data_IF_158372337693
#
_entry.id   IF_158372337693
#
_cell.length_a   1.000
_cell.length_b   1.000
_cell.length_c   1.000
_cell.angle_alpha   90.00
_cell.angle_beta   90.00
_cell.angle_gamma   90.00
#
_symmetry.space_group_name_H-M   'P 1'
#
loop_
_entity.id
_entity.type
_entity.pdbx_description
1 polymer ?
#
# COMPACT_ATOMS: atom_id res chain seq x y z
N UNK A 1 -27.79 -18.66 18.73
CA UNK A 1 -26.14 -19.26 18.21
C UNK A 1 -25.29 -19.38 19.69
N UNK A 2 -24.32 -20.44 19.26
CA UNK A 2 -23.59 -20.78 20.41
C UNK A 2 -22.18 -20.32 20.11
N UNK A 3 -21.58 -20.04 21.21
CA UNK A 3 -20.14 -19.49 21.07
C UNK A 3 -19.46 -19.81 20.93
N UNK A 4 -19.08 -20.93 19.77
CA UNK A 4 -18.36 -21.64 18.94
C UNK A 4 -18.31 -20.91 18.11
N UNK A 5 -19.85 -21.14 17.49
CA UNK A 5 -20.50 -20.63 16.61
C UNK A 5 -19.34 -18.76 16.34
N UNK A 6 -19.96 -18.10 17.03
CA UNK A 6 -19.44 -16.83 16.96
C UNK A 6 -17.96 -16.39 17.01
N UNK A 7 -17.20 -17.03 17.96
CA UNK A 7 -15.43 -17.59 18.05
C UNK A 7 -15.20 -17.62 16.56
N UNK A 8 -15.58 -19.07 16.18
CA UNK A 8 -15.47 -18.84 14.49
C UNK A 8 -15.58 -18.36 13.42
N UNK A 9 -16.64 -17.73 13.28
CA UNK A 9 -17.07 -16.17 12.78
C UNK A 9 -15.83 -15.40 12.79
N UNK A 10 -15.76 -14.34 14.24
CA UNK A 10 -15.15 -13.93 14.10
C UNK A 10 -13.80 -13.73 14.18
N UNK A 11 -13.07 -15.29 13.87
CA UNK A 11 -11.72 -15.29 13.67
C UNK A 11 -11.83 -14.98 12.20
N UNK A 12 -12.22 -15.17 11.65
CA UNK A 12 -12.22 -14.94 10.12
C UNK A 12 -11.84 -13.94 9.34
N UNK A 13 -11.23 -14.00 8.28
CA UNK A 13 -10.69 -12.57 8.13
C UNK A 13 -11.46 -11.25 7.61
N UNK A 14 -11.59 -10.23 8.42
CA UNK A 14 -12.40 -8.78 8.05
C UNK A 14 -13.78 -9.19 8.52
N UNK A 15 -13.93 -9.83 9.84
CA UNK A 15 -15.42 -10.14 10.21
C UNK A 15 -15.22 -9.09 11.34
N UNK A 16 -14.52 -9.51 12.28
CA UNK A 16 -14.26 -8.38 13.25
C UNK A 16 -13.95 -6.82 12.70
N UNK A 17 -13.26 -6.31 12.05
CA UNK A 17 -13.35 -5.31 11.15
C UNK A 17 -14.73 -4.97 10.61
N UNK A 18 -15.19 -5.91 10.29
CA UNK A 18 -17.12 -5.38 9.87
C UNK A 18 -17.92 -4.76 10.96
N UNK A 19 -17.17 -5.42 12.34
CA UNK A 19 -18.27 -5.50 13.59
C UNK A 19 -17.56 -3.62 14.02
N UNK A 20 -16.66 -3.63 13.74
CA UNK A 20 -15.78 -2.42 14.61
C UNK A 20 -16.39 -0.92 13.50
N UNK A 21 -16.52 -1.19 12.38
CA UNK A 21 -16.76 -0.26 11.53
C UNK A 21 -18.29 0.12 11.31
N UNK A 22 -19.27 -1.05 11.32
CA UNK A 22 -20.65 -0.84 11.58
C UNK A 22 -21.21 0.09 12.97
N UNK A 23 -20.03 -0.60 13.84
CA UNK A 23 -20.66 -0.19 15.69
C UNK A 23 -20.49 1.28 15.52
N UNK A 24 -19.94 1.71 15.00
CA UNK A 24 -20.03 3.25 14.72
C UNK A 24 -21.68 4.04 14.55
N UNK A 25 -22.17 3.33 14.03
CA UNK A 25 -23.50 3.49 13.56
C UNK A 25 -24.61 2.34 12.57
N UNK A 26 -24.74 3.26 11.83
CA UNK A 26 -25.13 2.23 10.20
C UNK A 26 -23.89 2.25 9.04
N UNK A 27 -23.73 1.48 8.30
CA UNK A 27 -22.95 1.67 7.10
C UNK A 27 -23.07 0.75 5.70
N UNK A 28 -22.52 1.41 4.81
CA UNK A 28 -23.73 1.07 2.97
C UNK A 28 -22.38 -0.21 2.61
N UNK A 29 -22.55 -1.32 2.26
CA UNK A 29 -21.71 -2.10 1.61
C UNK A 29 -20.69 -1.32 1.02
N UNK A 30 -20.32 -0.26 0.20
CA UNK A 30 -19.01 0.67 -0.15
C UNK A 30 -18.33 0.77 0.78
N UNK A 31 -19.08 1.87 1.45
CA UNK A 31 -18.48 2.23 2.73
C UNK A 31 -17.51 1.01 3.24
N UNK A 32 -18.53 -0.46 3.60
CA UNK A 32 -17.51 -1.33 3.91
C UNK A 32 -16.45 -2.05 3.56
N UNK A 33 -16.85 -2.21 2.00
CA UNK A 33 -15.33 -2.68 0.93
C UNK A 33 -14.28 -1.42 1.32
N UNK A 34 -14.40 -0.08 1.72
CA UNK A 34 -13.50 0.54 1.36
C UNK A 34 -12.72 0.99 3.06
N UNK A 35 -13.32 0.32 3.73
CA UNK A 35 -13.11 0.65 5.37
C UNK A 35 -12.46 -0.98 5.50
N UNK A 36 -12.09 -2.48 4.95
CA UNK A 36 -11.50 -3.44 5.39
C UNK A 36 -10.65 -3.83 4.24
N UNK A 37 -9.56 -5.12 5.16
CA UNK A 37 -8.83 -5.13 4.23
C UNK A 37 -8.93 -6.61 3.39
N UNK A 38 -10.16 -6.83 3.21
CA UNK A 38 -10.84 -8.33 1.82
C UNK A 38 -11.72 -7.70 0.83
N UNK A 39 -11.35 -8.60 0.05
CA UNK A 39 -11.75 -8.58 -1.33
C UNK A 39 -14.10 -8.37 -1.29
N UNK A 40 -14.04 -7.48 -2.15
CA UNK A 40 -15.93 -7.00 -2.11
C UNK A 40 -16.42 -8.32 -2.05
N UNK A 41 -16.44 -9.38 -2.78
CA UNK A 41 -16.96 -10.62 -2.79
C UNK A 41 -16.57 -11.33 -1.54
N UNK A 42 -15.54 -11.03 -0.71
CA UNK A 42 -15.31 -11.63 1.01
C UNK A 42 -16.51 -10.71 1.62
N UNK A 43 -16.55 -9.25 1.88
CA UNK A 43 -17.10 -8.79 2.59
C UNK A 43 -18.63 -9.04 2.15
N UNK A 44 -19.07 -9.20 0.81
CA UNK A 44 -20.52 -10.01 0.94
C UNK A 44 -20.81 -11.04 1.93
N UNK A 45 -20.00 -12.26 1.43
CA UNK A 45 -19.71 -13.90 2.10
C UNK A 45 -20.09 -13.49 3.95
N UNK A 46 -19.38 -12.28 4.36
CA UNK A 46 -19.57 -12.12 5.75
C UNK A 46 -20.58 -11.01 6.44
N UNK A 47 -20.93 -10.68 5.34
CA UNK A 47 -22.22 -9.77 5.62
C UNK A 47 -23.21 -10.67 6.03
N UNK A 48 -23.29 -11.45 5.00
CA UNK A 48 -24.66 -12.53 4.55
C UNK A 48 -24.19 -13.51 5.74
N UNK A 49 -22.84 -14.09 5.65
CA UNK A 49 -22.81 -14.57 7.11
C UNK A 49 -23.05 -14.27 8.57
N UNK A 50 -23.19 -12.87 8.51
CA UNK A 50 -23.25 -12.22 10.09
C UNK A 50 -24.31 -12.04 10.41
N UNK A 51 -25.12 -11.91 9.31
CA UNK A 51 -27.20 -11.58 9.10
C UNK A 51 -27.63 -13.23 9.60
N UNK A 52 -26.85 -14.00 8.91
CA UNK A 52 -27.78 -15.41 9.31
C UNK A 52 -27.21 -15.45 10.90
N UNK A 53 -26.22 -15.31 10.98
CA UNK A 53 -25.55 -15.44 12.84
C UNK A 53 -25.75 -14.48 13.73
N UNK A 54 -26.77 -13.56 13.16
CA UNK A 54 -27.89 -12.40 14.23
C UNK A 54 -26.98 -12.00 14.74
N UNK A 55 -25.57 -11.50 13.92
CA UNK A 55 -24.69 -10.00 14.42
C UNK A 55 -24.90 -8.71 13.47
N UNK A 56 -25.34 -8.62 12.38
CA UNK A 56 -26.02 -8.12 11.75
C UNK A 56 -27.83 -7.64 11.20
N UNK A 57 -28.08 -6.32 11.07
CA UNK A 57 -29.10 -6.55 10.83
C UNK A 57 -29.17 -5.66 9.37
N UNK A 58 -29.75 -5.91 8.81
CA UNK A 58 -30.22 -5.07 7.44
C UNK A 58 -31.06 -3.97 7.43
N UNK A 59 -31.21 -2.90 6.82
CA UNK A 59 -32.30 -1.91 6.84
C UNK A 59 -31.82 -1.30 5.36
N UNK A 60 -33.23 -0.92 5.34
CA UNK A 60 -33.46 -0.11 3.44
C UNK A 60 -33.40 1.26 3.65
N UNK A 61 -32.74 2.02 3.56
CA UNK A 61 -33.12 3.32 3.67
C UNK A 61 -33.55 3.74 2.22
N UNK A 62 -34.37 4.78 2.00
CA UNK A 62 -35.43 5.45 0.73
C UNK A 62 -34.25 6.44 0.62
N UNK A 63 -33.64 6.75 -0.76
CA UNK A 63 -32.72 7.30 -1.17
C UNK A 63 -33.34 8.61 -2.80
N UNK A 64 -33.12 9.50 -2.08
CA UNK A 64 -33.59 10.15 -4.01
C UNK A 64 -33.73 9.00 -5.21
N UNK A 65 -33.15 8.09 -5.38
CA UNK A 65 -32.71 7.19 -6.82
C UNK A 65 -33.38 5.82 -6.52
N UNK A 66 -33.74 5.76 -5.20
CA UNK A 66 -34.48 4.25 -4.89
C UNK A 66 -34.13 3.87 -3.26
N UNK A 67 -33.95 2.59 -3.01
CA UNK A 67 -33.54 2.31 -1.50
C UNK A 67 -31.82 2.20 -1.51
N UNK A 68 -31.36 2.11 -0.16
CA UNK A 68 -29.94 1.64 -0.10
C UNK A 68 -29.64 0.84 1.24
N UNK A 69 -29.23 -0.70 1.07
CA UNK A 69 -28.77 -1.58 1.56
C UNK A 69 -27.95 -0.70 2.79
N UNK A 70 -28.28 -0.53 3.93
CA UNK A 70 -27.55 -0.35 5.09
C UNK A 70 -27.62 -1.30 6.51
N UNK A 71 -26.56 -1.91 6.78
CA UNK A 71 -26.22 -2.40 7.63
C UNK A 71 -25.99 -2.01 9.05
N UNK A 72 -26.72 -2.90 9.98
CA UNK A 72 -26.44 -2.33 11.29
C UNK A 72 -25.82 -3.35 12.19
N UNK A 73 -26.00 -3.28 13.77
CA UNK A 73 -25.09 -4.41 14.46
C UNK A 73 -26.82 -4.69 15.39
N UNK A 74 -26.64 -5.96 15.45
CA UNK A 74 -27.93 -6.45 16.67
C UNK A 74 -27.60 -6.55 17.54
N UNK A 75 -28.08 -6.85 18.79
CA UNK A 75 -27.85 -6.52 20.37
C UNK A 75 -26.36 -7.60 20.67
N UNK A 76 -26.13 -8.79 19.64
CA UNK A 76 -25.09 -9.56 19.67
C UNK A 76 -24.17 -8.67 19.46
N UNK A 77 -24.09 -8.56 18.28
CA UNK A 77 -23.17 -7.70 17.58
C UNK A 77 -22.41 -6.65 18.07
N UNK A 78 -23.54 -5.53 18.77
CA UNK A 78 -23.03 -4.13 19.18
C UNK A 78 -22.37 -4.67 21.00
N UNK A 79 -22.74 -6.05 21.59
CA UNK A 79 -22.21 -6.30 22.45
C UNK A 79 -20.74 -6.82 22.08
N UNK A 80 -20.36 -7.18 21.21
CA UNK A 80 -19.19 -7.75 20.15
C UNK A 80 -18.47 -6.36 20.33
N UNK A 81 -19.04 -5.30 19.66
CA UNK A 81 -18.54 -3.96 19.30
C UNK A 81 -17.91 -3.46 20.99
N UNK A 82 -18.88 -3.09 22.04
CA UNK A 82 -18.64 -2.83 22.86
C UNK A 82 -17.04 -3.45 23.60
N UNK A 83 -17.17 -5.18 23.23
CA UNK A 83 -15.57 -5.06 23.85
C UNK A 83 -14.15 -4.94 23.29
N UNK A 84 -14.65 -4.67 21.91
CA UNK A 84 -13.28 -3.70 20.87
C UNK A 84 -13.45 -2.84 21.51
N UNK A 85 -14.33 -1.89 21.87
CA UNK A 85 -13.98 -0.50 21.81
C UNK A 85 -13.27 -0.63 23.54
N UNK A 86 -13.50 -1.39 24.43
CA UNK A 86 -13.09 -1.67 25.56
C UNK A 86 -11.29 -2.76 25.54
N UNK A 87 -11.25 -3.13 24.25
CA UNK A 87 -9.63 -3.94 24.48
C UNK A 87 -8.63 -3.48 23.69
N UNK A 88 -9.01 -1.90 23.22
CA UNK A 88 -7.94 -0.97 21.98
C UNK A 88 -8.25 -1.81 20.63
N UNK A 89 -9.02 -2.65 20.61
CA UNK A 89 -8.69 -3.42 18.63
C UNK A 89 -10.04 -2.29 17.96
N UNK A 90 -10.87 -1.26 18.25
CA UNK A 90 -11.06 -0.47 17.33
C UNK A 90 -10.12 0.15 16.94
N UNK A 91 -8.94 1.12 17.98
CA UNK A 91 -8.12 1.71 17.62
C UNK A 91 -7.20 1.22 16.71
N UNK A 92 -6.43 -0.19 16.77
CA UNK A 92 -5.98 -0.68 15.80
C UNK A 92 -6.61 -0.86 15.08
N UNK A 93 -7.71 -1.30 14.32
CA UNK A 93 -8.22 -1.23 12.74
C UNK A 93 -8.06 -0.15 12.16
N UNK A 94 -8.55 1.13 13.23
CA UNK A 94 -8.77 2.56 12.45
C UNK A 94 -7.01 3.09 12.12
N UNK A 95 -5.81 2.06 12.82
CA UNK A 95 -4.72 2.79 12.82
C UNK A 95 -3.97 1.64 11.58
N UNK A 96 -4.13 0.95 11.26
CA UNK A 96 -4.07 -0.15 10.07
C UNK A 96 -4.84 0.46 8.65
N UNK A 97 -6.40 1.06 9.18
CA UNK A 97 -6.67 1.99 7.55
C UNK A 97 -6.01 2.86 7.31
N UNK A 98 -5.59 3.50 8.09
CA UNK A 98 -4.45 4.79 7.98
C UNK A 98 -3.14 3.98 7.68
N UNK A 99 -2.81 3.04 7.75
CA UNK A 99 -0.72 2.99 7.22
C UNK A 99 -1.50 2.53 5.79
N UNK A 100 -2.54 1.45 5.69
CA UNK A 100 -2.91 1.14 4.37
C UNK A 100 -3.43 2.18 3.49
N UNK A 101 -4.32 3.50 4.00
CA UNK A 101 -4.18 4.24 2.95
C UNK A 101 -2.88 5.11 2.68
N UNK A 102 -1.91 5.48 3.50
CA UNK A 102 -0.69 5.75 3.38
C UNK A 102 -0.14 4.93 2.37
N UNK A 103 0.20 3.56 2.03
CA UNK A 103 0.69 3.06 1.68
C UNK A 103 -0.21 2.56 -0.48
N UNK A 104 -1.42 2.91 -0.02
CA UNK A 104 -2.03 2.69 -1.23
C UNK A 104 -1.66 4.18 -1.98
N UNK A 105 -1.39 5.72 -1.38
CA UNK A 105 -1.08 6.67 -1.69
C UNK A 105 0.06 6.61 -2.77
N UNK A 106 1.01 6.12 -1.40
CA UNK A 106 2.52 6.42 -2.19
C UNK A 106 2.93 5.27 -3.19
N UNK A 107 2.35 3.52 -3.56
CA UNK A 107 2.06 2.89 -4.84
C UNK A 107 1.52 4.03 -5.70
N UNK A 108 0.22 4.72 -5.82
CA UNK A 108 0.02 5.20 -7.03
C UNK A 108 1.20 6.12 -7.59
N UNK A 109 1.90 7.24 -6.13
CA UNK A 109 2.93 7.77 -6.34
C UNK A 109 3.71 7.49 -7.33
N UNK A 110 4.58 5.99 -7.04
CA UNK A 110 5.29 4.96 -7.63
C UNK A 110 4.77 4.86 -8.99
N UNK A 111 3.68 4.23 -9.51
CA UNK A 111 3.43 3.98 -10.04
C UNK A 111 3.21 4.98 -11.61
N UNK A 112 2.60 6.32 -10.84
CA UNK A 112 2.61 7.61 -12.04
C UNK A 112 4.12 8.00 -12.12
N UNK A 113 5.17 7.56 -11.15
CA UNK A 113 6.12 7.70 -11.70
C UNK A 113 7.31 7.22 -12.65
N UNK A 114 6.74 5.47 -12.85
CA UNK A 114 7.15 4.39 -13.01
C UNK A 114 6.71 4.87 -14.92
N UNK A 115 5.24 5.12 -14.66
CA UNK A 115 4.82 5.46 -16.14
C UNK A 115 5.09 7.08 -16.85
N UNK A 116 5.58 7.53 -16.32
CA UNK A 116 6.40 9.05 -16.43
C UNK A 116 7.75 8.66 -17.55
N UNK A 117 8.44 7.67 -16.42
CA UNK A 117 10.02 7.44 -16.84
C UNK A 117 10.05 6.87 -18.03
N UNK A 118 8.73 5.47 -18.13
CA UNK A 118 8.73 4.77 -19.46
C UNK A 118 8.11 5.66 -20.31
N UNK A 119 7.08 6.93 -20.64
CA UNK A 119 6.96 7.47 -21.95
C UNK A 119 8.66 8.83 -22.52
N UNK A 120 9.12 8.64 -20.94
CA UNK A 120 10.44 9.40 -21.31
C UNK A 120 11.51 8.47 -22.36
N UNK A 121 11.93 7.49 -21.49
CA UNK A 121 12.10 6.40 -22.59
C UNK A 121 11.96 5.89 -23.79
N UNK A 122 10.55 6.05 -23.88
CA UNK A 122 9.99 5.95 -25.65
C UNK A 122 10.37 7.27 -25.77
N UNK A 123 10.07 8.44 -25.97
CA UNK A 123 10.50 9.39 -26.38
C UNK A 123 12.33 9.39 -26.97
N UNK A 124 12.65 9.28 -25.90
CA UNK A 124 14.19 9.27 -26.30
C UNK A 124 14.41 8.12 -27.03
N UNK A 125 13.71 6.50 -27.00
CA UNK A 125 14.15 5.62 -28.38
C UNK A 125 13.82 5.80 -29.74
N UNK A 126 12.49 6.87 -29.37
CA UNK A 126 11.80 6.97 -30.93
C UNK A 126 12.40 7.95 -31.63
N UNK A 127 13.65 8.81 -30.79
CA UNK A 127 14.37 9.89 -31.42
C UNK A 127 15.63 9.01 -32.21
N UNK A 128 15.69 8.34 -32.51
CA UNK A 128 16.52 7.33 -33.87
C UNK A 128 17.18 8.57 -34.79
N UNK A 129 18.99 8.69 -34.38
CA UNK A 129 19.61 9.74 -35.14
C UNK A 129 19.70 10.29 -36.31
N UNK A 130 18.65 9.33 -37.24
CA UNK A 130 18.87 9.55 -38.61
C UNK A 130 18.78 10.56 -39.44
N UNK A 131 18.94 11.50 -39.02
CA UNK A 131 18.69 12.86 -39.58
C UNK A 131 19.62 14.00 -39.27
N UNK A 132 20.50 13.70 -39.25
CA UNK A 132 21.23 15.30 -39.71
C UNK A 132 22.94 14.40 -40.16
N UNK A 133 22.89 13.73 -40.83
CA UNK A 133 24.47 13.26 -41.60
C UNK A 133 24.45 14.77 -42.76
N UNK A 134 25.29 15.54 -41.96
CA UNK A 134 26.16 16.65 -43.00
C UNK A 134 26.69 16.17 -44.40
N UNK A 135 26.35 16.65 -45.12
CA UNK A 135 27.28 16.02 -46.65
C UNK A 135 28.28 16.32 -46.53
N UNK A 136 29.21 14.98 -46.90
CA UNK A 136 30.22 14.55 -47.19
C UNK A 136 31.32 15.86 -47.23
N UNK A 137 32.35 16.39 -46.31
CA UNK A 137 33.02 17.30 -46.29
C UNK A 137 34.50 16.59 -46.56
N UNK A 138 35.64 17.07 -47.27
CA UNK A 138 36.39 16.92 -47.87
C UNK A 138 37.48 16.14 -46.65
N UNK A 139 38.18 15.24 -46.91
CA UNK A 139 39.47 14.69 -46.14
C UNK A 139 40.20 15.87 -46.10
N UNK A 140 40.45 16.08 -44.67
CA UNK A 140 41.66 16.94 -43.47
C UNK A 140 41.48 17.53 -43.41
N UNK A 141 40.99 17.68 -41.96
CA UNK A 141 41.28 18.02 -41.04
C UNK A 141 40.40 17.83 -39.40
N UNK A 142 41.13 16.58 -38.63
CA UNK A 142 40.11 15.64 -37.78
C UNK A 142 41.29 16.49 -36.56
N UNK A 143 40.68 17.23 -35.90
CA UNK A 143 41.08 17.66 -34.28
C UNK A 143 39.77 17.71 -33.59
N UNK A 144 39.59 15.96 -33.39
CA UNK A 144 38.43 15.78 -32.23
C UNK A 144 39.00 16.38 -31.04
N UNK A 145 39.13 17.25 -29.41
CA UNK A 145 39.34 16.57 -28.01
C UNK A 145 38.50 15.17 -27.98
N UNK A 146 39.42 14.18 -27.41
CA UNK A 146 39.01 12.54 -27.51
C UNK A 146 38.43 12.99 -25.87
N UNK A 147 37.28 13.09 -26.01
CA UNK A 147 36.18 12.92 -25.02
C UNK A 147 36.63 11.41 -23.91
N UNK A 148 36.48 11.55 -22.67
CA UNK A 148 37.52 11.11 -21.82
C UNK A 148 36.31 9.28 -21.98
N UNK A 149 36.70 8.21 -22.11
CA UNK A 149 35.62 6.74 -22.24
C UNK A 149 34.92 6.93 -21.01
N UNK A 150 34.10 6.39 -20.66
CA UNK A 150 33.51 5.82 -20.26
C UNK A 150 33.71 5.18 -18.78
N UNK A 151 34.49 4.48 -19.16
CA UNK A 151 35.43 3.57 -18.44
C UNK A 151 36.29 4.61 -17.18
N UNK A 152 37.07 6.10 -17.96
CA UNK A 152 37.53 6.82 -17.23
C UNK A 152 36.90 7.53 -16.14
N UNK A 153 35.13 7.95 -16.96
CA UNK A 153 34.68 8.24 -15.98
C UNK A 153 33.88 7.62 -14.74
N UNK A 154 33.99 6.53 -14.73
CA UNK A 154 33.29 5.07 -14.15
C UNK A 154 34.89 4.98 -13.15
N UNK A 155 36.13 4.83 -13.13
CA UNK A 155 37.11 4.70 -12.56
C UNK A 155 37.22 6.17 -11.03
N UNK A 156 36.95 7.44 -11.85
CA UNK A 156 37.13 8.67 -11.29
C UNK A 156 36.07 8.86 -10.34
N UNK A 157 34.83 7.97 -10.51
CA UNK A 157 33.55 8.27 -9.51
C UNK A 157 33.97 7.51 -8.13
N UNK A 158 34.40 6.32 -8.77
CA UNK A 158 34.97 5.15 -8.03
C UNK A 158 36.07 5.60 -6.54
N UNK A 159 36.98 6.39 -7.41
CA UNK A 159 37.98 6.98 -6.39
C UNK A 159 37.56 8.00 -5.81
N UNK A 160 36.50 8.50 -6.07
CA UNK A 160 35.84 9.35 -5.10
C UNK A 160 35.16 9.14 -3.64
N UNK A 161 34.65 7.85 -4.41
CA UNK A 161 33.86 6.75 -3.21
C UNK A 161 35.05 6.55 -2.57
N UNK A 162 35.98 5.97 -2.46
CA UNK A 162 36.83 5.64 -1.32
C UNK A 162 37.74 6.07 -0.91
N UNK A 163 37.91 7.77 -1.53
CA UNK A 163 38.66 8.88 -0.69
C UNK A 163 37.36 9.43 0.36
N UNK A 164 35.61 9.13 0.18
CA UNK A 164 35.03 9.44 0.98
C UNK A 164 34.85 8.50 2.45
N UNK A 165 35.73 7.59 2.73
CA UNK A 165 35.62 6.54 3.23
C UNK A 165 36.53 6.86 4.82
N UNK A 166 35.44 7.33 5.59
CA UNK A 166 36.12 7.47 7.00
C UNK A 166 36.31 6.10 7.44
N UNK A 167 37.76 5.86 8.50
CA UNK A 167 38.34 4.74 9.22
C UNK A 167 37.10 4.29 10.10
N UNK A 168 36.77 3.14 10.17
CA UNK A 168 35.86 2.64 11.18
C UNK A 168 36.64 2.40 12.49
N UNK A 169 36.83 3.25 13.81
CA UNK A 169 37.24 2.69 14.69
C UNK A 169 36.67 1.14 14.85
N UNK A 170 37.67 0.38 14.83
CA UNK A 170 37.15 -0.81 15.62
C UNK A 170 37.07 -0.61 17.49
N UNK A 171 36.02 -0.18 17.68
CA UNK A 171 35.67 -0.61 19.11
C UNK A 171 35.79 -2.22 19.61
N UNK A 172 36.63 -2.11 20.73
CA UNK A 172 37.35 -3.51 21.28
C UNK A 172 36.15 -4.16 21.70
N UNK A 173 36.28 -5.11 21.34
CA UNK A 173 35.00 -6.13 22.16
C UNK A 173 35.85 -6.08 23.59
N UNK A 174 35.32 -5.28 24.66
CA UNK A 174 35.39 -6.48 26.21
C UNK A 174 34.56 -7.10 26.59
N UNK A 175 35.28 -8.36 26.51
CA UNK A 175 34.78 -9.22 26.84
C UNK A 175 34.85 -9.10 28.60
N UNK A 176 33.70 -8.80 29.27
CA UNK A 176 33.37 -8.63 31.02
C UNK A 176 32.33 -10.46 30.82
N UNK A 177 33.01 -11.22 31.16
CA UNK A 177 32.68 -12.83 31.97
C UNK A 177 32.49 -12.58 33.12
N UNK A 178 32.00 -13.01 33.80
CA UNK A 178 31.92 -13.54 35.31
C UNK A 178 30.35 -13.16 35.62
N UNK A 179 29.99 -14.61 36.47
CA UNK A 179 29.12 -14.78 37.26
C UNK A 179 28.23 -14.63 37.46
#
# INVERSE_FOLDING_TARGET
MGRDELEQFLRKKGAAELITEIGRGTATFKVLVDAVSISSSTVSARLSEGVEKDVYEVAHAPTEHGTEKRYGLTILGRRVYDWAENTEYVRKVRDLRRARHKRDTAFEQMIGRVTRDMEILKMVKDSDPQQDLPPEMPEGASIVPKEQSEEELREARDRRLEESLQPIEEVEADAGTEE
#
